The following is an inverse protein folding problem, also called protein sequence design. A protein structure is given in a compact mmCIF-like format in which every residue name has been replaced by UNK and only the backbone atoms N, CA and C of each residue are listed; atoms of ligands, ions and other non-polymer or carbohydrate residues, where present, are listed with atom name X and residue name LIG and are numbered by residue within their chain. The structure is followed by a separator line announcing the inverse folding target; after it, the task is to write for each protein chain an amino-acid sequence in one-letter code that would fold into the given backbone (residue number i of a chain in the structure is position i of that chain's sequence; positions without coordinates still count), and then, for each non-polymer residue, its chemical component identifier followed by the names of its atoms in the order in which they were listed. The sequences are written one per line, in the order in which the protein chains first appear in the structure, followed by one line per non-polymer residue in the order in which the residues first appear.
data_IF_086513027573
#
_entry.id   IF_086513027573
#
_cell.length_a   1.000
_cell.length_b   1.000
_cell.length_c   1.000
_cell.angle_alpha   90.00
_cell.angle_beta   90.00
_cell.angle_gamma   90.00
#
_symmetry.space_group_name_H-M   'P 1'
#
loop_
_entity.id
_entity.type
_entity.pdbx_description
1 polymer ?
#
# COMPACT_ATOMS: atom_id res chain seq x y z
N UNK A 1 -1.03 -1.40 -3.53
CA UNK A 1 -1.40 -2.25 -2.48
C UNK A 1 -1.56 -3.78 -3.78
N UNK A 2 -0.33 -4.90 -3.55
CA UNK A 2 -0.30 -5.88 -4.54
C UNK A 2 -1.16 -6.74 -4.75
N UNK A 3 -2.57 -6.60 -3.82
CA UNK A 3 -4.15 -7.12 -4.49
C UNK A 3 -4.38 -6.55 -6.04
N UNK A 4 -4.03 -5.42 -6.14
CA UNK A 4 -4.39 -4.84 -7.42
C UNK A 4 -3.44 -5.59 -8.78
N UNK A 5 -2.84 -6.47 -8.02
CA UNK A 5 -1.97 -7.15 -9.25
C UNK A 5 -2.25 -8.55 -9.71
N UNK A 6 -3.38 -9.26 -8.83
CA UNK A 6 -3.86 -10.41 -8.87
C UNK A 6 -5.13 -9.94 -8.78
N UNK A 7 -6.06 -8.96 -8.78
CA UNK A 7 -7.34 -8.73 -8.63
C UNK A 7 -7.58 -7.26 -9.54
N UNK A 8 -6.77 -6.79 -10.13
CA UNK A 8 -7.20 -5.29 -11.22
C UNK A 8 -7.15 -4.32 -9.85
N UNK A 9 -7.26 -3.27 -10.34
CA UNK A 9 -7.69 -2.26 -9.59
C UNK A 9 -9.84 -2.23 -9.29
N UNK A 10 -10.24 -1.48 -8.70
CA UNK A 10 -11.49 -1.61 -8.44
C UNK A 10 -12.41 -1.16 -9.51
N UNK A 11 -12.37 -0.17 -10.80
CA UNK A 11 -12.76 -0.08 -12.57
C UNK A 11 -12.58 -1.02 -12.77
N UNK A 12 -11.95 -2.05 -13.21
CA UNK A 12 -11.60 -3.08 -13.65
C UNK A 12 -12.33 -4.08 -13.24
N UNK A 13 -12.60 -4.18 -11.88
CA UNK A 13 -13.60 -5.40 -11.75
C UNK A 13 -15.16 -5.11 -12.06
N UNK A 14 -14.92 -3.46 -12.23
CA UNK A 14 -17.15 -2.78 -12.79
C UNK A 14 -16.89 -3.33 -14.12
N UNK A 15 -18.67 -4.17 -13.99
CA UNK A 15 -18.70 -5.15 -15.05
C UNK A 15 -19.88 -3.98 -15.42
N UNK A 16 -20.77 -3.32 -14.89
CA UNK A 16 -22.06 -2.71 -15.70
C UNK A 16 -22.29 -1.14 -14.60
N UNK A 17 -22.42 -0.43 -15.29
CA UNK A 17 -23.10 0.57 -14.17
C UNK A 17 -24.51 1.26 -14.98
N UNK A 18 -25.43 1.73 -14.12
CA UNK A 18 -26.71 2.21 -14.25
C UNK A 18 -26.64 3.62 -14.22
N UNK A 19 -27.06 4.08 -15.08
CA UNK A 19 -26.71 5.80 -15.08
C UNK A 19 -27.38 6.25 -15.75
N UNK A 20 -28.32 7.75 -15.03
CA UNK A 20 -28.92 8.49 -15.65
C UNK A 20 -28.34 9.51 -16.11
N UNK A 21 -27.94 9.69 -17.52
CA UNK A 21 -27.76 10.85 -18.34
C UNK A 21 -28.44 12.10 -18.17
N UNK A 22 -27.30 13.61 -18.64
CA UNK A 22 -27.85 15.01 -18.28
C UNK A 22 -29.07 14.84 -18.79
N UNK A 23 -29.30 14.03 -20.12
CA UNK A 23 -31.06 14.22 -21.12
C UNK A 23 -32.05 13.38 -20.01
N UNK A 24 -31.72 13.38 -18.90
CA UNK A 24 -32.76 12.46 -17.83
C UNK A 24 -33.10 11.30 -18.47
N UNK A 25 -32.31 11.10 -19.65
CA UNK A 25 -32.37 8.93 -20.02
C UNK A 25 -31.67 8.03 -19.11
N UNK A 26 -32.45 7.14 -18.39
CA UNK A 26 -32.02 6.25 -17.62
C UNK A 26 -31.13 5.37 -18.73
N UNK A 27 -30.08 4.90 -18.62
CA UNK A 27 -29.41 3.68 -19.54
C UNK A 27 -29.09 2.83 -18.44
N UNK A 28 -27.85 1.60 -19.12
CA UNK A 28 -27.36 0.31 -18.92
C UNK A 28 -26.37 0.38 -19.60
N UNK A 29 -24.78 0.83 -19.14
CA UNK A 29 -23.24 0.91 -19.77
C UNK A 29 -22.63 -0.05 -19.38
N UNK A 30 -22.46 -0.77 -20.56
CA UNK A 30 -21.27 -2.39 -20.39
C UNK A 30 -20.77 -2.54 -21.10
N UNK A 31 -19.42 -2.94 -21.36
CA UNK A 31 -18.64 -3.36 -22.58
C UNK A 31 -19.50 -3.56 -24.02
N UNK A 32 -20.70 -3.36 -24.38
CA UNK A 32 -21.23 -3.76 -25.57
C UNK A 32 -22.54 -2.95 -25.61
N UNK A 33 -22.51 -2.37 -24.24
CA UNK A 33 -23.62 -1.30 -24.79
C UNK A 33 -22.98 0.00 -24.07
N UNK A 34 -23.41 1.28 -24.71
CA UNK A 34 -22.77 2.26 -24.21
C UNK A 34 -21.35 2.57 -23.66
N UNK A 35 -20.46 1.50 -24.56
CA UNK A 35 -19.29 1.33 -24.29
C UNK A 35 -18.13 2.49 -23.88
N UNK A 36 -18.51 3.60 -24.26
CA UNK A 36 -17.81 5.06 -24.68
C UNK A 36 -17.94 5.47 -23.05
N UNK A 37 -19.60 5.57 -22.46
CA UNK A 37 -19.37 5.99 -21.64
C UNK A 37 -19.06 4.81 -19.87
N UNK A 38 -19.21 3.48 -20.66
CA UNK A 38 -18.95 2.63 -19.53
C UNK A 38 -17.32 2.62 -19.32
N UNK A 39 -16.45 3.26 -20.53
CA UNK A 39 -15.05 3.38 -20.67
C UNK A 39 -14.87 4.53 -19.41
N UNK A 40 -15.89 5.77 -19.53
CA UNK A 40 -15.12 6.91 -19.36
C UNK A 40 -15.62 6.61 -17.77
N UNK A 41 -16.33 5.83 -17.23
CA UNK A 41 -17.11 5.98 -16.12
C UNK A 41 -15.65 5.34 -15.06
N UNK A 42 -15.29 4.19 -16.04
CA UNK A 42 -14.05 3.58 -14.95
C UNK A 42 -12.80 4.56 -14.62
N UNK A 43 -12.51 5.40 -14.24
CA UNK A 43 -11.75 6.28 -13.96
C UNK A 43 -12.65 7.81 -13.87
N UNK A 44 -12.85 8.59 -14.87
CA UNK A 44 -13.70 9.69 -14.83
C UNK A 44 -13.81 10.33 -13.84
N UNK A 45 -14.98 9.63 -13.30
CA UNK A 45 -15.39 9.72 -11.71
C UNK A 45 -16.65 10.22 -11.87
N UNK A 46 -17.49 9.42 -10.65
CA UNK A 46 -19.02 8.84 -10.79
C UNK A 46 -19.90 10.06 -11.25
N UNK A 47 -19.87 11.28 -11.11
CA UNK A 47 -20.52 12.37 -11.29
C UNK A 47 -20.04 12.93 -12.40
N UNK A 48 -19.08 13.13 -12.95
CA UNK A 48 -19.06 13.45 -13.92
C UNK A 48 -19.86 13.41 -15.95
N UNK A 49 -19.66 12.18 -15.76
CA UNK A 49 -21.03 11.17 -17.19
C UNK A 49 -22.38 11.25 -16.83
N UNK A 50 -22.80 11.45 -15.42
CA UNK A 50 -23.91 11.22 -14.99
C UNK A 50 -24.14 10.96 -13.92
N UNK A 51 -25.42 10.61 -12.95
CA UNK A 51 -26.00 10.35 -12.16
C UNK A 51 -25.62 9.05 -11.90
N UNK A 52 -24.59 8.16 -11.38
CA UNK A 52 -24.27 6.59 -11.69
C UNK A 52 -26.07 5.99 -9.94
N UNK A 53 -26.86 5.19 -10.59
CA UNK A 53 -27.60 4.80 -9.65
C UNK A 53 -27.34 3.33 -9.37
N UNK A 54 -26.31 2.41 -9.75
CA UNK A 54 -26.26 1.19 -9.04
C UNK A 54 -24.53 0.79 -10.25
N UNK A 55 -24.05 -0.24 -9.81
CA UNK A 55 -23.09 -0.46 -10.36
C UNK A 55 -22.91 -1.94 -9.84
N UNK A 56 -22.20 -2.97 -11.12
CA UNK A 56 -22.50 -4.35 -10.86
C UNK A 56 -20.92 -4.45 -10.98
N UNK A 57 -20.45 -5.10 -9.56
CA UNK A 57 -18.96 -5.65 -9.89
C UNK A 57 -18.76 -7.30 -9.93
N UNK A 58 -17.22 -7.62 -10.46
CA UNK A 58 -16.67 -8.67 -10.41
C UNK A 58 -16.42 -9.03 -8.50
N UNK A 59 -16.92 -9.96 -7.82
CA UNK A 59 -16.27 -10.21 -6.54
C UNK A 59 -15.66 -11.27 -7.15
N UNK A 60 -14.38 -11.64 -5.75
CA UNK A 60 -13.54 -12.50 -5.95
C UNK A 60 -13.77 -13.81 -4.01
N UNK A 61 -12.94 -14.81 -4.25
CA UNK A 61 -13.43 -15.83 -3.16
C UNK A 61 -12.41 -14.98 -2.03
N UNK A 62 -12.76 -15.10 -1.04
CA UNK A 62 -11.54 -14.99 0.35
C UNK A 62 -10.44 -15.83 -0.03
N UNK A 63 -9.82 -15.37 0.61
CA UNK A 63 -7.90 -16.36 0.76
C UNK A 63 -7.42 -15.59 2.13
N UNK A 64 -6.65 -16.87 2.46
CA UNK A 64 -6.09 -16.09 3.69
C UNK A 64 -4.81 -14.88 3.54
N UNK A 65 -4.85 -14.42 4.41
CA UNK A 65 -3.68 -13.37 4.84
C UNK A 65 -3.36 -12.76 5.74
N UNK A 66 -1.84 -12.79 5.93
CA UNK A 66 -1.58 -11.98 7.35
C UNK A 66 -0.78 -10.37 7.16
N UNK A 67 -1.30 -9.84 8.69
CA UNK A 67 -1.09 -8.41 8.13
C UNK A 67 0.15 -8.47 9.06
N UNK A 68 1.06 -7.56 8.88
CA UNK A 68 2.42 -6.93 9.48
C UNK A 68 2.11 -5.13 9.96
N UNK A 69 2.68 -5.07 11.06
CA UNK A 69 3.04 -3.73 11.40
C UNK A 69 4.23 -3.96 12.58
N UNK A 70 5.12 -3.20 11.63
CA UNK A 70 6.18 -2.92 12.25
C UNK A 70 6.00 -1.46 12.25
N UNK A 71 7.11 -0.93 13.08
CA UNK A 71 7.63 0.12 14.02
C UNK A 71 9.60 -0.16 14.36
N UNK A 72 10.00 0.72 13.72
CA UNK A 72 11.29 1.38 14.35
C UNK A 72 11.37 2.43 14.24
N UNK A 73 11.98 2.89 15.79
CA UNK A 73 12.35 3.94 16.11
C UNK A 73 13.95 4.30 15.61
N UNK A 74 14.26 5.26 14.78
CA UNK A 74 15.65 5.38 14.61
C UNK A 74 16.11 6.41 15.16
N UNK A 75 17.27 6.51 15.59
CA UNK A 75 17.68 6.97 16.97
C UNK A 75 18.89 8.13 16.44
N UNK A 76 19.62 7.52 14.91
CA UNK A 76 20.22 8.51 14.60
C UNK A 76 20.16 8.54 13.06
N UNK A 77 20.42 9.55 12.42
CA UNK A 77 20.25 10.02 10.88
C UNK A 77 21.17 8.53 10.31
N UNK A 78 21.98 8.14 10.81
CA UNK A 78 23.05 6.80 10.39
C UNK A 78 22.34 5.47 10.77
N UNK A 79 21.80 5.01 11.70
CA UNK A 79 20.49 4.21 11.92
C UNK A 79 19.26 4.50 10.96
N UNK A 80 19.01 5.23 10.24
CA UNK A 80 17.84 5.38 9.40
C UNK A 80 17.98 5.16 8.20
N UNK A 81 19.31 5.38 7.83
CA UNK A 81 20.19 4.91 6.76
C UNK A 81 20.37 3.78 6.56
N UNK A 82 20.67 2.92 7.65
CA UNK A 82 21.16 1.49 7.74
C UNK A 82 19.60 0.56 7.51
N UNK A 83 19.25 1.13 8.52
CA UNK A 83 17.54 0.84 9.18
C UNK A 83 16.59 0.07 7.59
N UNK A 84 16.59 1.48 6.96
CA UNK A 84 16.01 1.65 5.46
C UNK A 84 17.04 0.98 4.13
N UNK A 85 18.24 0.83 4.50
CA UNK A 85 19.07 -0.15 3.55
C UNK A 85 18.61 -1.61 3.76
N UNK A 86 18.38 -2.20 4.93
CA UNK A 86 18.30 -2.94 5.14
C UNK A 86 16.69 -3.74 4.50
N UNK A 87 16.06 -2.53 4.77
CA UNK A 87 14.28 -3.07 4.53
C UNK A 87 14.19 -3.06 3.03
N UNK A 88 15.17 -2.27 2.46
CA UNK A 88 15.16 -2.29 0.93
C UNK A 88 15.82 -4.03 0.00
N UNK A 89 17.17 -4.26 0.75
CA UNK A 89 16.99 -5.47 0.81
C UNK A 89 15.89 -6.78 0.69
N UNK A 90 15.01 -6.59 1.45
CA UNK A 90 14.31 -7.18 1.33
C UNK A 90 13.25 -7.15 0.62
N UNK A 91 13.09 -5.99 0.31
CA UNK A 91 11.79 -5.14 -0.43
C UNK A 91 11.51 -6.59 -2.15
N UNK A 92 12.83 -6.53 -2.56
CA UNK A 92 12.15 -7.57 -4.08
C UNK A 92 11.82 -9.13 -3.52
N UNK A 93 12.27 -9.59 -2.47
CA UNK A 93 11.82 -11.09 -1.64
C UNK A 93 10.53 -10.83 -1.46
N UNK A 94 9.88 -9.40 -1.39
CA UNK A 94 8.56 -9.65 -0.53
C UNK A 94 7.70 -9.21 -1.71
N UNK A 95 8.37 -8.39 -2.71
CA UNK A 95 7.69 -8.42 -3.84
C UNK A 95 7.31 -9.79 -4.47
N UNK A 96 8.71 -10.47 -4.46
CA UNK A 96 8.19 -11.80 -5.46
C UNK A 96 7.01 -12.73 -4.73
N UNK A 97 7.09 -12.64 -3.38
CA UNK A 97 6.15 -13.16 -2.41
C UNK A 97 4.83 -12.48 -2.52
N UNK A 98 4.40 -11.48 -3.66
CA UNK A 98 3.23 -10.61 -3.85
C UNK A 98 2.77 -9.93 -2.46
N UNK A 99 3.41 -9.86 -1.72
CA UNK A 99 3.29 -9.10 -0.41
C UNK A 99 3.36 -7.29 -0.87
N UNK A 100 2.39 -6.45 -0.03
CA UNK A 100 2.04 -5.06 -0.36
C UNK A 100 1.39 -4.66 0.46
N UNK A 101 2.02 -3.60 0.45
CA UNK A 101 1.86 -2.26 1.84
C UNK A 101 2.59 -1.06 1.49
N UNK A 102 2.04 -0.28 2.75
CA UNK A 102 3.39 1.16 2.56
C UNK A 102 4.35 1.05 3.82
N UNK A 103 5.19 1.89 3.38
CA UNK A 103 6.60 2.34 3.83
C UNK A 103 6.37 3.74 4.39
N UNK A 104 6.55 4.07 5.73
CA UNK A 104 6.26 5.56 6.21
C UNK A 104 7.32 5.62 7.07
N UNK A 105 8.00 7.28 6.71
CA UNK A 105 9.41 7.91 7.25
C UNK A 105 8.19 9.47 7.56
N UNK A 106 8.22 9.12 9.40
CA UNK A 106 7.75 10.27 9.99
C UNK A 106 9.14 10.41 11.26
N UNK A 107 9.99 10.65 10.28
CA UNK A 107 11.15 10.69 11.15
C UNK A 107 10.53 11.36 12.98
N UNK A 108 11.26 10.71 13.77
CA UNK A 108 12.69 9.61 13.77
C UNK A 108 11.63 7.99 13.41
N UNK A 109 10.14 7.82 13.26
CA UNK A 109 10.16 6.74 13.11
C UNK A 109 9.27 6.17 11.72
N UNK A 110 10.10 5.13 11.79
CA UNK A 110 9.87 4.30 10.72
C UNK A 110 8.79 3.39 11.04
N UNK A 111 7.22 3.53 9.91
CA UNK A 111 6.43 2.23 9.85
C UNK A 111 6.17 1.96 8.77
N UNK A 112 5.76 0.04 9.28
CA UNK A 112 5.50 -0.19 7.67
C UNK A 112 4.09 -1.06 7.62
N UNK A 113 3.50 -0.81 6.85
CA UNK A 113 1.64 -2.00 6.97
C UNK A 113 2.00 -2.18 5.84
N UNK A 114 1.65 -3.93 6.08
CA UNK A 114 1.99 -5.08 5.19
C UNK A 114 0.66 -5.94 5.21
N UNK A 115 0.50 -6.91 4.12
CA UNK A 115 -0.43 -7.81 3.98
C UNK A 115 0.76 -8.79 3.04
N UNK A 116 0.54 -10.01 3.70
CA UNK A 116 1.37 -11.40 2.88
C UNK A 116 0.55 -12.29 2.31
N UNK A 117 0.03 -12.55 0.99
CA UNK A 117 -1.53 -13.54 0.95
C UNK A 117 -0.83 -14.23 1.29
N UNK A 118 -1.52 -15.79 1.24
CA UNK A 118 -1.32 -17.21 1.21
C UNK A 118 -0.12 -17.63 2.70
N UNK A 119 0.50 -16.82 3.11
CA UNK A 119 1.11 -17.10 4.04
C UNK A 119 0.27 -17.05 5.37
N UNK A 120 0.84 -17.58 6.23
CA UNK A 120 0.78 -17.60 7.81
C UNK A 120 1.71 -16.85 8.64
N UNK A 121 1.08 -16.63 9.87
CA UNK A 121 2.63 -16.18 10.69
C UNK A 121 3.79 -16.71 11.26
N UNK A 122 3.90 -18.05 10.69
CA UNK A 122 5.17 -18.59 10.65
C UNK A 122 6.25 -18.25 10.16
N UNK A 123 5.52 -18.28 8.49
CA UNK A 123 6.36 -17.77 7.21
C UNK A 123 6.77 -16.93 7.52
N UNK A 124 5.87 -15.16 7.98
CA UNK A 124 5.85 -14.11 7.66
C UNK A 124 6.99 -13.92 8.65
N UNK A 125 6.85 -14.86 9.74
CA UNK A 125 8.04 -13.78 10.73
C UNK A 125 9.36 -14.78 10.34
N UNK A 126 9.70 -16.08 9.33
CA UNK A 126 10.90 -16.31 9.26
C UNK A 126 11.56 -15.39 8.01
N UNK A 127 10.40 -14.82 6.99
CA UNK A 127 10.65 -13.67 6.39
C UNK A 127 11.35 -12.23 6.76
N UNK A 128 10.77 -12.08 8.08
CA UNK A 128 10.83 -10.82 8.90
C UNK A 128 12.57 -10.76 9.96
N UNK A 129 12.60 -12.10 10.64
CA UNK A 129 13.24 -11.92 11.19
C UNK A 129 14.52 -11.63 11.15
N UNK A 130 14.98 -12.31 10.09
CA UNK A 130 16.60 -11.49 9.79
C UNK A 130 16.94 -9.79 9.68
N UNK A 131 15.72 -9.55 9.23
CA UNK A 131 15.47 -7.63 9.22
C UNK A 131 15.43 -7.49 10.65
N UNK A 132 14.79 -7.82 11.30
CA UNK A 132 14.51 -7.06 12.71
C UNK A 132 15.60 -7.48 13.50
N UNK A 133 16.55 -8.81 13.60
CA UNK A 133 17.51 -8.85 14.46
C UNK A 133 18.58 -7.75 13.93
N UNK A 134 18.86 -7.30 12.82
CA UNK A 134 19.57 -6.29 12.63
C UNK A 134 18.96 -5.11 12.66
N UNK A 135 18.03 -4.71 12.82
CA UNK A 135 17.40 -3.31 13.17
C UNK A 135 17.69 -3.33 14.77
N UNK A 136 17.84 -4.32 15.43
CA UNK A 136 17.92 -4.24 16.60
C UNK A 136 18.81 -3.98 17.01
N UNK A 137 20.04 -4.42 16.52
CA UNK A 137 21.78 -4.30 16.50
C UNK A 137 21.85 -2.88 15.87
N UNK A 138 21.03 -2.35 15.08
CA UNK A 138 21.43 -0.84 14.24
C UNK A 138 21.29 -0.13 15.30
N UNK A 139 19.84 -0.02 15.78
CA UNK A 139 19.54 0.59 16.61
C UNK A 139 19.80 0.66 18.13
N UNK A 140 20.57 0.22 18.61
CA UNK A 140 21.29 -0.47 19.63
C UNK A 140 20.44 -0.99 20.82
N UNK A 141 18.90 -1.28 20.75
CA UNK A 141 17.86 -1.54 21.33
C UNK A 141 16.91 -1.86 21.07
N UNK A 142 16.65 -3.13 21.49
CA UNK A 142 15.55 -4.33 21.27
C UNK A 142 13.99 -3.44 20.98
N UNK A 143 13.87 -2.32 22.30
CA UNK A 143 12.66 -1.96 22.38
C UNK A 143 12.13 -0.81 21.28
N UNK A 144 13.35 -0.42 20.40
CA UNK A 144 13.22 0.43 19.13
C UNK A 144 12.50 -0.27 17.92
N UNK A 145 12.04 -1.51 17.98
CA UNK A 145 11.55 -2.58 16.93
C UNK A 145 10.53 -2.84 17.81
N UNK A 146 9.16 -2.97 16.96
CA UNK A 146 7.96 -3.40 17.38
C UNK A 146 7.41 -4.06 15.90
N UNK A 147 8.08 -4.90 16.13
CA UNK A 147 6.46 -6.10 14.79
C UNK A 147 5.17 -6.82 15.81
N UNK A 148 4.23 -6.40 14.78
CA UNK A 148 2.93 -7.25 14.76
C UNK A 148 2.66 -8.10 14.00
N UNK A 149 2.39 -9.51 13.83
CA UNK A 149 1.72 -9.92 12.51
C UNK A 149 0.99 -10.96 13.45
N UNK A 150 -0.08 -10.98 12.38
CA UNK A 150 -1.35 -11.38 13.07
C UNK A 150 -1.93 -12.08 11.97
N UNK A 151 -3.11 -13.36 12.20
CA UNK A 151 -3.80 -13.35 10.76
C UNK A 151 -5.21 -12.89 10.51
N UNK A 152 -5.41 -12.43 9.03
CA UNK A 152 -6.29 -11.74 8.87
C UNK A 152 -7.51 -12.46 7.90
N UNK A 153 -8.28 -12.83 9.08
CA UNK A 153 -9.39 -14.09 7.93
C UNK A 153 -10.33 -13.01 6.97
N UNK A 154 -10.65 -11.66 7.06
CA UNK A 154 -11.30 -11.15 6.00
C UNK A 154 -10.22 -9.47 5.85
N UNK A 155 -10.58 -9.31 4.52
CA UNK A 155 -9.44 -8.20 4.20
C UNK A 155 -10.10 -6.79 4.77
N UNK A 156 -11.53 -7.05 4.76
CA UNK A 156 -12.45 -5.59 5.04
C UNK A 156 -12.58 -5.36 6.72
N UNK A 157 -12.70 -6.36 7.27
CA UNK A 157 -12.35 -6.10 8.86
C UNK A 157 -10.85 -5.19 8.83
N UNK A 158 -9.64 -5.69 8.52
CA UNK A 158 -8.30 -5.07 8.63
C UNK A 158 -8.69 -3.74 7.86
N UNK A 159 -9.23 -3.59 7.13
CA UNK A 159 -9.48 -2.78 5.96
C UNK A 159 -9.91 -1.68 7.43
N UNK A 160 -10.97 -2.05 7.81
CA UNK A 160 -12.03 -1.00 8.78
C UNK A 160 -11.16 -0.92 9.65
N UNK A 161 -10.24 -1.67 10.40
CA UNK A 161 -9.49 -1.03 11.35
C UNK A 161 -8.58 0.08 11.67
N UNK A 162 -8.18 -0.02 10.03
CA UNK A 162 -7.01 0.96 9.82
C UNK A 162 -7.65 2.60 9.47
N UNK A 163 -8.53 2.34 8.56
CA UNK A 163 -8.96 3.66 7.82
C UNK A 163 -10.49 3.62 8.22
N UNK A 164 -11.05 3.40 9.00
CA UNK A 164 -12.36 3.75 9.14
C UNK A 164 -12.92 4.93 10.24
N UNK A 165 -11.91 5.36 10.67
CA UNK A 165 -11.93 6.56 11.85
C UNK A 165 -11.02 7.95 11.22
N UNK A 166 -10.44 7.94 9.62
CA UNK A 166 -10.18 9.00 9.11
C UNK A 166 -10.16 9.08 8.07
N UNK A 167 -11.84 8.99 7.73
CA UNK A 167 -12.09 9.22 6.39
C UNK A 167 -12.80 10.44 5.91
N UNK A 168 -11.88 11.26 5.97
CA UNK A 168 -11.97 12.92 5.32
C UNK A 168 -11.27 12.21 3.76
N UNK A 169 -12.24 12.16 2.81
CA UNK A 169 -12.01 12.06 1.36
C UNK A 169 -12.10 13.78 1.43
N UNK A 170 -10.59 14.28 0.64
CA UNK A 170 -10.60 15.52 -0.17
C UNK A 170 -9.66 16.42 1.16
N UNK A 171 -8.43 16.00 1.55
CA UNK A 171 -7.49 16.99 2.05
C UNK A 171 -6.39 17.50 0.84
N UNK A 172 -6.14 19.13 1.38
CA UNK A 172 -5.71 19.24 0.20
C UNK A 172 -4.15 18.77 0.28
N UNK A 173 -3.73 18.13 -0.68
CA UNK A 173 -2.20 17.51 -0.57
C UNK A 173 -1.56 17.24 -2.02
N UNK A 174 -0.46 17.77 -2.13
CA UNK A 174 -0.03 17.43 -3.64
C UNK A 174 0.95 16.02 -3.38
N UNK A 175 0.50 15.20 -4.49
CA UNK A 175 1.11 13.69 -4.29
C UNK A 175 1.95 13.82 -5.70
N UNK A 176 3.07 13.48 -5.36
CA UNK A 176 3.89 13.52 -6.31
C UNK A 176 4.40 11.77 -6.22
N UNK A 177 4.96 11.07 -7.38
CA UNK A 177 5.17 9.69 -7.34
C UNK A 177 6.65 9.13 -8.06
N UNK A 178 6.91 8.12 -8.06
CA UNK A 178 8.31 7.60 -8.72
C UNK A 178 8.25 6.22 -8.51
N UNK A 179 8.47 5.89 -9.76
CA UNK A 179 8.64 4.15 -9.73
C UNK A 179 10.35 4.42 -9.42
N UNK A 180 10.42 3.13 -8.33
CA UNK A 180 11.97 2.94 -8.49
C UNK A 180 12.14 1.48 -9.25
N UNK A 181 12.99 1.35 -10.21
CA UNK A 181 13.10 -0.28 -10.81
C UNK A 181 13.72 -1.22 -9.57
N UNK A 182 13.74 -2.08 -9.61
CA UNK A 182 14.24 -3.25 -9.04
C UNK A 182 15.91 -3.30 -9.17
N UNK A 183 16.40 -3.32 -10.52
CA UNK A 183 17.75 -3.72 -10.30
C UNK A 183 18.59 -2.43 -9.56
N UNK A 184 18.19 -1.05 -9.25
CA UNK A 184 18.16 0.24 -8.57
C UNK A 184 18.40 -0.44 -7.24
N UNK A 185 17.31 -0.66 -6.72
CA UNK A 185 17.03 -1.63 -5.02
C UNK A 185 17.88 -2.24 -5.30
N UNK A 186 17.87 -3.63 -6.14
CA UNK A 186 19.09 -4.34 -5.77
C UNK A 186 20.74 -4.06 -5.57
N UNK A 187 20.92 -3.15 -6.70
CA UNK A 187 22.15 -3.09 -6.74
C UNK A 187 22.36 -1.59 -5.98
N UNK A 188 22.06 -1.01 -5.44
CA UNK A 188 22.07 0.34 -4.84
C UNK A 188 21.44 1.17 -3.64
N UNK A 189 21.05 -0.21 -3.08
CA UNK A 189 19.29 -0.02 -1.45
C UNK A 189 20.34 1.09 -0.56
N UNK A 190 21.55 1.38 -0.49
CA UNK A 190 21.90 1.99 -0.09
C UNK A 190 21.80 3.81 -0.13
N UNK A 191 22.26 4.09 -1.55
CA UNK A 191 22.28 5.36 -2.05
C UNK A 191 20.34 5.33 -1.90
N UNK A 192 19.82 4.71 -2.81
CA UNK A 192 18.10 5.10 -2.67
C UNK A 192 17.74 4.99 -1.40
N UNK A 193 18.09 4.44 -0.25
CA UNK A 193 17.81 4.92 1.50
C UNK A 193 18.21 6.38 1.71
N UNK A 194 19.67 6.95 1.35
CA UNK A 194 19.43 8.26 1.54
C UNK A 194 18.70 9.07 0.48
N UNK A 195 18.69 8.81 -0.43
CA UNK A 195 17.81 9.66 -1.11
C UNK A 195 16.23 9.81 -0.89
N UNK A 196 15.89 8.87 -0.64
CA UNK A 196 14.13 8.57 0.11
C UNK A 196 14.60 9.23 1.45
N UNK A 197 15.59 9.11 2.60
CA UNK A 197 15.54 9.78 3.39
C UNK A 197 15.31 11.58 3.59
N UNK A 198 16.44 11.94 2.19
CA UNK A 198 16.86 13.63 2.18
C UNK A 198 15.30 14.15 1.42
N UNK A 199 14.51 12.91 0.76
CA UNK A 199 13.17 13.95 0.86
C UNK A 199 12.26 14.02 1.69
N UNK A 200 12.35 13.07 2.77
CA UNK A 200 10.95 12.95 3.54
C UNK A 200 12.09 14.31 4.83
N UNK A 201 13.41 14.47 4.56
CA UNK A 201 13.83 15.55 5.60
C UNK A 201 13.46 16.84 4.77
N UNK A 202 13.59 16.78 3.71
CA UNK A 202 12.93 18.14 3.23
C UNK A 202 11.59 18.82 3.06
N UNK A 203 10.71 17.80 3.42
CA UNK A 203 9.10 17.72 3.62
C UNK A 203 9.24 18.39 5.49
N UNK A 204 10.01 18.30 5.94
CA UNK A 204 9.97 19.15 7.41
C UNK A 204 10.02 18.00 8.33
N UNK A 205 10.15 16.68 8.22
CA UNK A 205 10.44 15.31 8.99
C UNK A 205 12.16 15.14 9.44
N UNK A 206 12.34 16.02 10.42
CA UNK A 206 13.48 15.74 10.89
C UNK A 206 13.76 15.19 12.01
N UNK A 207 14.84 14.40 12.56
CA UNK A 207 15.40 13.84 13.78
C UNK A 207 14.86 15.14 15.07
N UNK A 208 13.77 15.33 15.73
CA UNK A 208 14.28 16.09 16.67
C UNK A 208 15.01 15.78 18.07
#
# INVERSE_FOLDING_TARGET
MRLSLAYCIGVDNAIQFTVVLASGKYVTANEHRYSDLFWALRGGGGGTYGVVVSVTYRTHDLFPLTSILLQVNLTTAESAVNVTTEFLKLHPGLSDASWGGYLFFNLPLLQAIYIAPNENVAQVNATLNPFLDKAKVVTGNSTNVVSIVGPVPKFYDFYLSLFNKTGQVGGNGELISRLLSRDLVEQQPGKVAKIMLSVAASIGLEFK
#
